data_IF_749183019239
#
_entry.id   IF_749183019239
#
_cell.length_a   1.000
_cell.length_b   1.000
_cell.length_c   1.000
_cell.angle_alpha   90.00
_cell.angle_beta   90.00
_cell.angle_gamma   90.00
#
_symmetry.space_group_name_H-M   'P 1'
#
loop_
_entity.id
_entity.type
_entity.pdbx_description
1 polymer ?
#
# COMPACT_ATOMS: atom_id res chain seq x y z
N UNK A 1 -5.25 1.61 28.27
CA UNK A 1 -5.13 2.12 27.16
C UNK A 1 -4.99 3.09 27.04
N UNK A 2 -4.27 4.12 26.59
CA UNK A 2 -4.34 5.34 26.45
C UNK A 2 -4.44 5.76 25.16
N UNK A 3 -5.50 6.44 24.97
CA UNK A 3 -5.88 6.85 23.08
C UNK A 3 -4.90 7.68 22.74
N UNK A 4 -4.26 7.78 21.45
CA UNK A 4 -3.45 8.67 20.82
C UNK A 4 -4.42 10.37 20.74
N UNK A 5 -3.77 11.25 21.20
CA UNK A 5 -4.24 12.26 20.46
C UNK A 5 -5.12 12.48 19.03
N UNK A 6 -4.86 12.09 18.17
CA UNK A 6 -5.91 12.11 16.66
C UNK A 6 -6.74 11.38 16.92
N UNK A 7 -6.89 10.12 17.77
CA UNK A 7 -8.29 9.47 18.03
C UNK A 7 -8.89 10.39 19.24
N UNK A 8 -8.29 10.93 20.55
CA UNK A 8 -8.56 12.13 21.02
C UNK A 8 -9.83 13.13 20.36
N UNK A 9 -8.87 13.61 19.62
CA UNK A 9 -9.50 15.08 18.12
C UNK A 9 -10.67 14.32 17.75
N UNK A 10 -10.63 12.94 17.30
CA UNK A 10 -12.37 12.68 16.94
C UNK A 10 -13.00 12.47 17.34
N UNK A 11 -12.76 12.24 18.88
CA UNK A 11 -13.95 11.83 19.80
C UNK A 11 -14.63 13.57 19.99
N UNK A 12 -13.65 14.20 20.15
CA UNK A 12 -14.31 15.59 20.84
C UNK A 12 -14.61 16.37 19.26
N UNK A 13 -14.62 16.18 17.85
CA UNK A 13 -15.23 16.37 16.87
C UNK A 13 -16.26 15.64 16.71
N UNK A 14 -16.71 14.32 16.83
CA UNK A 14 -17.92 13.42 16.61
C UNK A 14 -18.90 13.98 17.53
N UNK A 15 -18.49 14.57 19.25
CA UNK A 15 -19.35 15.24 20.10
C UNK A 15 -19.63 16.70 19.57
N UNK A 16 -19.01 17.51 18.96
CA UNK A 16 -19.25 18.43 18.34
C UNK A 16 -20.28 18.69 17.24
N UNK A 17 -20.05 17.48 15.98
CA UNK A 17 -21.02 17.21 15.46
C UNK A 17 -22.19 16.75 15.90
N UNK A 18 -22.51 16.13 17.06
CA UNK A 18 -24.34 15.85 17.66
C UNK A 18 -24.53 16.90 18.09
N UNK A 19 -23.60 17.77 19.02
CA UNK A 19 -24.05 19.22 19.55
C UNK A 19 -24.73 20.08 18.24
N UNK A 20 -23.83 20.31 17.44
CA UNK A 20 -24.42 21.33 16.14
C UNK A 20 -25.73 20.45 15.55
N UNK A 21 -25.71 18.91 15.60
CA UNK A 21 -27.23 18.64 15.33
C UNK A 21 -28.00 18.44 15.91
N UNK A 22 -27.71 18.60 17.66
CA UNK A 22 -28.90 18.84 18.28
C UNK A 22 -29.19 20.19 18.51
N UNK A 23 -28.20 20.95 18.23
CA UNK A 23 -28.66 22.45 18.53
C UNK A 23 -29.98 23.38 16.94
N UNK A 24 -29.14 22.45 15.93
CA UNK A 24 -29.92 22.69 14.63
C UNK A 24 -31.51 22.23 14.76
N UNK A 25 -31.54 21.15 15.91
CA UNK A 25 -33.13 21.08 16.05
C UNK A 25 -34.09 21.73 17.26
N UNK A 26 -33.22 22.85 18.26
CA UNK A 26 -34.02 23.29 18.93
C UNK A 26 -35.04 23.97 18.80
N UNK A 27 -35.83 24.36 19.31
CA UNK A 27 -37.42 24.82 18.65
C UNK A 27 -37.23 26.57 18.55
N UNK A 28 -37.69 27.48 18.44
CA UNK A 28 -36.96 28.92 17.96
C UNK A 28 -37.27 29.45 19.74
N UNK A 29 -36.42 30.36 19.95
CA UNK A 29 -36.38 30.98 21.89
C UNK A 29 -36.14 29.74 22.69
N UNK A 30 -35.64 28.71 22.86
CA UNK A 30 -34.39 27.61 23.23
C UNK A 30 -33.00 28.60 23.64
N UNK A 31 -32.96 28.59 24.82
CA UNK A 31 -31.47 29.12 25.18
C UNK A 31 -30.44 27.27 24.41
N UNK A 32 -29.56 28.00 24.32
CA UNK A 32 -28.78 27.27 23.46
C UNK A 32 -27.38 26.37 24.74
N UNK A 33 -26.99 25.12 24.75
CA UNK A 33 -26.80 24.43 25.70
C UNK A 33 -24.80 24.90 25.50
N UNK A 34 -24.16 24.79 26.49
CA UNK A 34 -22.78 25.48 26.36
C UNK A 34 -21.86 23.98 25.36
N UNK A 35 -21.36 25.21 24.27
CA UNK A 35 -20.27 24.10 23.71
C UNK A 35 -19.34 23.31 24.30
N UNK A 36 -19.56 21.62 23.58
CA UNK A 36 -18.94 20.89 23.97
C UNK A 36 -17.50 21.23 24.39
N UNK A 37 -16.53 21.74 23.18
CA UNK A 37 -15.06 21.99 22.95
C UNK A 37 -14.97 23.40 23.83
N UNK A 38 -15.19 23.68 24.44
CA UNK A 38 -15.41 24.56 26.04
C UNK A 38 -13.52 24.72 26.26
N UNK A 39 -13.15 25.83 27.16
CA UNK A 39 -12.25 26.57 27.84
C UNK A 39 -11.22 25.15 28.39
N UNK A 40 -12.08 24.51 29.29
CA UNK A 40 -11.90 23.09 29.57
C UNK A 40 -11.06 21.95 28.94
N UNK A 41 -12.37 21.53 28.07
CA UNK A 41 -11.26 20.52 26.84
C UNK A 41 -10.10 20.83 25.94
N UNK A 42 -10.57 22.39 25.54
CA UNK A 42 -9.04 22.88 25.04
C UNK A 42 -7.86 23.32 25.73
N UNK A 43 -7.93 23.14 26.90
CA UNK A 43 -6.84 23.43 27.68
C UNK A 43 -6.22 21.68 28.33
N UNK A 44 -7.08 21.02 28.67
CA UNK A 44 -6.88 19.29 28.58
C UNK A 44 -5.92 18.51 27.06
N UNK A 45 -6.53 18.99 25.92
CA UNK A 45 -6.03 19.15 24.67
C UNK A 45 -4.63 19.23 24.78
N UNK A 46 -4.51 20.77 25.10
CA UNK A 46 -2.60 21.66 25.12
C UNK A 46 -1.71 20.79 25.74
N UNK A 47 -2.48 19.96 26.70
CA UNK A 47 -1.59 19.89 28.25
C UNK A 47 -1.43 17.99 27.90
N UNK A 48 -2.31 17.14 26.93
CA UNK A 48 -2.43 15.86 26.32
C UNK A 48 -1.55 16.32 25.22
N UNK A 49 -1.30 17.13 24.27
CA UNK A 49 -0.67 17.11 23.69
C UNK A 49 1.14 17.42 24.29
N UNK A 50 1.22 18.33 24.77
CA UNK A 50 2.27 18.51 25.34
C UNK A 50 2.95 17.56 26.47
N UNK A 51 2.06 16.39 27.16
CA UNK A 51 2.78 15.40 27.56
C UNK A 51 3.40 14.24 26.41
N UNK A 52 2.24 14.44 25.20
CA UNK A 52 2.94 13.17 23.97
C UNK A 52 4.27 13.85 23.58
N UNK A 53 4.33 15.08 23.53
CA UNK A 53 5.57 15.59 23.12
C UNK A 53 6.45 15.28 23.43
N UNK A 54 6.75 16.02 25.29
CA UNK A 54 7.36 15.28 26.57
C UNK A 54 7.84 13.68 26.46
N UNK A 55 7.15 13.01 26.55
CA UNK A 55 7.26 11.89 26.06
C UNK A 55 7.84 11.22 25.06
N UNK A 56 7.68 11.60 23.57
CA UNK A 56 8.37 11.92 22.42
C UNK A 56 9.78 11.77 22.57
N UNK A 57 10.32 13.37 23.50
CA UNK A 57 11.89 13.73 23.87
C UNK A 57 12.50 13.05 24.75
N UNK A 58 11.64 12.04 25.52
CA UNK A 58 12.19 11.41 26.65
C UNK A 58 12.67 10.31 26.11
N UNK A 59 11.75 9.90 25.00
CA UNK A 59 12.22 8.39 24.35
C UNK A 59 12.92 8.35 23.56
N UNK A 60 13.43 10.00 23.30
CA UNK A 60 14.57 10.57 22.06
C UNK A 60 13.88 9.78 21.13
N UNK A 61 12.85 9.77 20.30
CA UNK A 61 12.23 9.41 19.66
C UNK A 61 12.72 10.24 18.07
N UNK A 62 13.31 9.60 17.41
CA UNK A 62 13.50 10.19 15.92
C UNK A 62 12.58 11.42 15.41
N UNK A 63 12.70 12.37 15.11
CA UNK A 63 12.33 13.45 14.61
C UNK A 63 12.12 13.16 13.24
N UNK A 64 12.59 12.47 12.29
CA UNK A 64 12.63 12.43 10.94
C UNK A 64 10.91 11.34 10.98
N UNK A 65 10.93 10.26 11.84
CA UNK A 65 9.94 9.21 12.01
C UNK A 65 8.63 10.21 11.96
N UNK A 66 7.49 9.90 10.48
CA UNK A 66 6.51 10.68 10.39
C UNK A 66 6.38 11.87 9.81
N UNK A 67 7.97 12.35 9.06
CA UNK A 67 8.05 13.59 8.14
C UNK A 67 8.61 12.93 6.81
N UNK A 68 9.10 13.83 5.89
CA UNK A 68 9.52 13.52 4.56
C UNK A 68 10.81 12.68 4.86
N UNK A 69 11.00 12.45 5.75
CA UNK A 69 12.04 11.78 6.41
C UNK A 69 11.93 10.02 6.37
N UNK A 70 10.14 9.90 6.72
CA UNK A 70 9.73 8.48 6.94
C UNK A 70 9.39 7.76 5.57
N UNK A 71 10.53 7.60 4.98
CA UNK A 71 10.49 6.49 3.82
C UNK A 71 11.96 5.86 3.45
N UNK A 72 11.92 5.35 2.40
CA UNK A 72 13.65 4.82 2.13
C UNK A 72 14.25 5.80 0.86
N UNK A 73 15.00 5.76 0.91
CA UNK A 73 15.58 6.18 -0.60
C UNK A 73 15.33 5.27 -1.65
N UNK A 74 15.96 5.22 -3.44
CA UNK A 74 16.23 4.67 -3.91
C UNK A 74 17.53 3.06 -3.77
N UNK A 75 18.64 4.05 -3.10
CA UNK A 75 19.07 3.31 -2.55
C UNK A 75 19.20 1.76 -1.59
N UNK A 76 18.40 2.36 -1.10
CA UNK A 76 17.94 1.68 0.28
C UNK A 76 16.50 0.71 -0.18
N UNK A 77 16.22 1.17 -0.91
CA UNK A 77 14.85 -0.12 -1.63
C UNK A 77 15.85 -0.96 -2.60
N UNK A 78 17.04 -0.23 -3.36
CA UNK A 78 17.61 -1.47 -4.06
C UNK A 78 18.29 -2.80 -3.05
N UNK A 79 19.00 -2.19 -1.94
CA UNK A 79 19.39 -3.09 -0.86
C UNK A 79 18.91 -3.80 -0.33
N UNK A 80 17.19 -2.95 -0.06
CA UNK A 80 16.28 -3.73 0.51
C UNK A 80 15.75 -5.60 -0.14
N UNK A 81 15.53 -4.95 -1.63
CA UNK A 81 14.96 -5.68 -2.70
C UNK A 81 16.24 -6.94 -2.78
N UNK A 82 17.90 -6.66 -2.79
CA UNK A 82 18.95 -7.34 -3.26
C UNK A 82 18.68 -8.10 -1.82
N UNK A 83 18.86 -7.68 -0.63
CA UNK A 83 18.69 -8.22 0.71
C UNK A 83 17.88 -9.82 0.81
N UNK A 84 16.57 -9.25 0.33
CA UNK A 84 15.68 -10.34 0.11
C UNK A 84 15.81 -11.42 -0.75
N UNK A 85 16.38 -10.98 -1.60
CA UNK A 85 16.70 -11.97 -2.76
C UNK A 85 17.76 -12.79 -2.35
N UNK A 86 18.92 -12.27 -1.69
CA UNK A 86 19.59 -12.89 -1.27
C UNK A 86 19.80 -14.01 -0.12
N UNK A 87 18.39 -13.99 0.44
CA UNK A 87 18.05 -15.25 1.30
C UNK A 87 17.57 -16.24 0.91
N UNK A 88 17.59 -16.27 -0.25
CA UNK A 88 16.61 -17.51 -1.11
C UNK A 88 15.75 -18.57 -0.12
N UNK A 89 15.07 -17.84 0.43
CA UNK A 89 13.68 -18.25 0.67
C UNK A 89 12.60 -18.14 0.14
N UNK A 90 10.83 -18.74 0.09
CA UNK A 90 10.22 -18.64 -0.11
C UNK A 90 9.64 -17.68 0.86
N UNK A 91 9.57 -16.95 1.85
CA UNK A 91 9.49 -16.05 2.80
C UNK A 91 10.23 -14.74 2.22
N UNK A 92 11.54 -14.69 1.67
CA UNK A 92 12.26 -13.76 1.27
C UNK A 92 11.82 -13.67 -0.25
N UNK A 93 11.93 -14.21 -0.95
CA UNK A 93 10.71 -14.07 -2.10
C UNK A 93 9.41 -13.36 -2.24
N UNK A 94 8.36 -13.98 -1.00
CA UNK A 94 7.02 -13.68 -1.13
C UNK A 94 7.07 -11.81 -0.53
N UNK A 95 8.27 -11.73 0.30
CA UNK A 95 8.18 -10.40 0.76
C UNK A 95 8.91 -9.82 -0.03
N UNK A 96 9.88 -10.24 -0.87
CA UNK A 96 10.25 -8.82 -1.81
C UNK A 96 9.13 -8.24 -3.05
N UNK A 97 8.35 -9.95 -3.63
CA UNK A 97 7.14 -9.43 -4.36
C UNK A 97 6.04 -8.44 -3.91
N UNK A 98 5.82 -8.41 -2.25
CA UNK A 98 5.20 -7.93 -1.60
C UNK A 98 5.60 -6.48 -1.35
N UNK A 99 6.92 -6.06 -1.42
CA UNK A 99 7.67 -4.72 -1.36
C UNK A 99 7.55 -4.46 -2.75
N UNK A 100 7.51 -4.73 -3.58
CA UNK A 100 7.73 -4.04 -5.40
C UNK A 100 6.06 -4.15 -5.89
N UNK A 101 5.57 -4.39 -5.47
CA UNK A 101 3.81 -4.16 -5.87
C UNK A 101 3.80 -3.24 -4.61
N UNK A 102 4.00 -2.90 -3.66
CA UNK A 102 3.54 -1.98 -2.57
C UNK A 102 4.14 -0.95 -3.22
N UNK A 103 5.41 -0.56 -3.63
CA UNK A 103 6.04 0.07 -4.25
C UNK A 103 4.90 0.99 -5.72
N UNK A 104 5.20 -0.07 -6.68
CA UNK A 104 4.69 -0.22 -8.24
C UNK A 104 2.81 0.25 -7.82
N UNK A 105 2.43 -0.10 -7.35
CA UNK A 105 1.00 0.16 -7.00
C UNK A 105 0.45 0.62 -6.01
N UNK A 106 1.48 1.87 -5.22
CA UNK A 106 0.80 2.79 -4.11
C UNK A 106 -0.08 1.72 -3.31
N UNK A 107 0.23 0.24 -2.61
CA UNK A 107 -1.02 -0.11 -2.30
C UNK A 107 -0.74 -0.23 -0.37
N UNK A 108 -1.37 -0.14 0.21
CA UNK A 108 -1.42 0.03 1.76
C UNK A 108 -1.36 -1.56 2.07
N UNK A 109 -0.71 -1.94 3.02
CA UNK A 109 -0.20 -3.49 3.77
C UNK A 109 -1.78 -4.63 3.97
N UNK A 110 -3.14 -3.32 4.40
CA UNK A 110 -3.76 -4.44 4.27
C UNK A 110 -4.76 -4.92 2.81
N UNK A 111 -4.55 -4.04 1.75
CA UNK A 111 -4.99 -4.17 0.54
C UNK A 111 -3.92 -5.47 -0.15
N UNK A 112 -2.78 -5.50 0.38
CA UNK A 112 -1.64 -6.62 -0.30
C UNK A 112 -1.94 -7.81 0.44
N UNK A 113 -2.37 -7.86 1.66
CA UNK A 113 -2.72 -8.89 2.38
C UNK A 113 -3.64 -9.84 2.07
N UNK A 114 -4.65 -8.94 2.03
CA UNK A 114 -6.66 -9.54 1.21
C UNK A 114 -6.21 -9.85 0.09
N UNK A 115 -5.03 -9.36 -1.03
CA UNK A 115 -4.98 -9.69 -2.45
C UNK A 115 -5.39 -10.97 -2.35
N UNK A 116 -6.13 -11.03 -3.79
CA UNK A 116 -6.21 -12.89 -4.34
C UNK A 116 -5.54 -12.94 -5.73
N UNK A 117 -5.46 -13.88 -5.88
CA UNK A 117 -4.05 -14.25 -6.94
C UNK A 117 -5.17 -13.78 -8.45
N UNK A 118 -6.56 -13.87 -8.19
CA UNK A 118 -7.70 -13.75 -9.35
C UNK A 118 -7.53 -12.23 -9.53
N UNK A 119 -7.03 -11.74 -8.65
CA UNK A 119 -7.10 -10.20 -8.87
C UNK A 119 -6.19 -9.49 -9.61
N UNK A 120 -5.16 -10.33 -10.01
CA UNK A 120 -4.40 -10.03 -10.97
C UNK A 120 -4.40 -9.90 -12.70
N UNK A 121 -4.14 -8.90 -13.26
CA UNK A 121 -4.28 -9.25 -14.65
C UNK A 121 -2.90 -8.63 -15.17
N UNK A 122 -2.80 -8.74 -16.26
CA UNK A 122 -2.13 -7.82 -17.13
C UNK A 122 -2.06 -6.97 -18.34
N UNK A 123 -1.65 -6.57 -18.54
CA UNK A 123 -2.17 -4.95 -19.43
C UNK A 123 -1.03 -4.98 -20.64
N UNK A 124 -0.92 -5.31 -22.07
CA UNK A 124 -0.13 -4.65 -23.18
C UNK A 124 -0.23 -2.99 -22.61
N UNK A 125 1.21 -2.62 -22.80
CA UNK A 125 0.99 -0.96 -22.71
C UNK A 125 1.52 -0.83 -24.34
N UNK A 126 1.14 0.69 -25.14
CA UNK A 126 1.34 0.84 -26.05
C UNK A 126 2.70 0.78 -26.77
N UNK A 127 3.07 0.53 -27.83
CA UNK A 127 4.54 0.69 -28.40
C UNK A 127 5.33 2.26 -28.05
N UNK A 128 4.80 2.92 -27.12
CA UNK A 128 5.44 3.87 -27.18
C UNK A 128 6.08 4.18 -26.13
N UNK A 129 6.22 3.07 -24.80
CA UNK A 129 6.59 2.93 -23.84
C UNK A 129 8.15 2.81 -24.26
N UNK A 130 8.81 2.37 -25.19
CA UNK A 130 10.16 2.37 -25.55
C UNK A 130 10.56 1.02 -26.31
N UNK A 131 11.52 0.63 -26.24
CA UNK A 131 12.53 -0.43 -27.25
C UNK A 131 11.73 -1.57 -26.95
N UNK A 132 11.53 -2.11 -26.26
CA UNK A 132 10.67 -3.65 -25.87
C UNK A 132 9.50 -3.64 -25.37
N UNK A 133 8.73 -4.46 -25.67
CA UNK A 133 7.18 -4.66 -25.30
C UNK A 133 7.01 -4.60 -24.01
N UNK A 134 6.15 -3.53 -23.63
CA UNK A 134 5.54 -3.07 -21.78
C UNK A 134 4.40 -3.71 -21.58
N UNK A 135 4.68 -4.29 -20.34
CA UNK A 135 3.58 -4.70 -19.81
C UNK A 135 2.97 -4.27 -18.60
N UNK A 136 1.90 -4.10 -18.22
CA UNK A 136 1.49 -3.38 -16.73
C UNK A 136 0.44 -4.31 -16.05
N UNK A 137 1.03 -4.93 -14.65
CA UNK A 137 0.62 -5.21 -13.97
C UNK A 137 -0.47 -4.70 -13.36
N UNK A 138 -1.57 -5.19 -12.99
CA UNK A 138 -2.59 -4.42 -12.74
C UNK A 138 -3.78 -5.27 -11.75
N UNK A 139 -3.76 -4.60 -10.44
CA UNK A 139 -4.62 -5.14 -9.53
C UNK A 139 -5.73 -4.55 -9.44
N UNK A 140 -6.69 -5.59 -9.69
CA UNK A 140 -8.53 -5.11 -9.15
C UNK A 140 -8.96 -5.43 -8.28
N UNK A 141 -8.90 -4.60 -6.96
CA UNK A 141 -9.50 -5.01 -5.58
C UNK A 141 -11.10 -5.04 -5.46
N UNK A 142 -11.60 -5.73 -5.25
CA UNK A 142 -13.26 -6.26 -5.47
C UNK A 142 -13.56 -5.83 -4.21
N UNK A 143 -13.18 -4.90 -3.11
CA UNK A 143 -13.88 -5.18 -1.72
C UNK A 143 -14.95 -3.91 -1.91
N UNK A 144 -16.20 -5.34 -1.66
CA UNK A 144 -17.03 -5.71 -0.89
C UNK A 144 -17.31 -6.75 0.00
N UNK A 145 -17.57 -7.15 1.11
CA UNK A 145 -17.58 -8.31 1.95
C UNK A 145 -17.75 -9.93 1.54
N UNK A 146 -16.59 -10.75 1.70
CA UNK A 146 -16.77 -11.98 2.29
C UNK A 146 -17.46 -12.89 0.99
N UNK A 147 -16.55 -13.93 1.05
CA UNK A 147 -17.04 -15.64 1.75
C UNK A 147 -15.67 -16.14 1.49
N UNK A 148 -15.05 -17.36 2.44
CA UNK A 148 -14.24 -18.35 2.38
C UNK A 148 -14.70 -19.62 3.13
N UNK A 149 -15.32 -20.64 2.03
CA UNK A 149 -14.79 -22.21 2.87
C UNK A 149 -14.36 -22.48 1.90
N UNK A 150 -13.56 -23.97 2.25
CA UNK A 150 -12.87 -24.22 0.94
C UNK A 150 -11.47 -25.36 1.83
N UNK A 151 -11.34 -27.16 1.49
CA UNK A 151 -9.92 -27.23 1.97
C UNK A 151 -8.68 -26.68 1.56
N UNK A 152 -7.54 -27.39 2.56
CA UNK A 152 -5.95 -27.09 1.95
C UNK A 152 -5.47 -27.79 1.03
N UNK A 153 -5.10 -27.03 -0.33
CA UNK A 153 -4.40 -27.57 -0.89
C UNK A 153 -3.09 -27.38 -0.86
N UNK A 154 -1.70 -28.12 -1.39
CA UNK A 154 -0.72 -27.86 -1.16
C UNK A 154 -0.13 -27.94 -2.47
N UNK A 155 0.19 -27.26 -3.50
CA UNK A 155 0.74 -27.29 -4.57
C UNK A 155 0.81 -26.16 -5.63
N UNK A 156 1.41 -26.01 -6.77
CA UNK A 156 1.12 -25.16 -7.71
C UNK A 156 -0.72 -25.33 -8.53
N UNK A 157 -1.25 -24.16 -8.41
CA UNK A 157 -3.01 -24.41 -9.02
C UNK A 157 -2.88 -24.83 -10.39
N UNK A 158 -4.01 -25.42 -10.53
CA UNK A 158 -4.46 -25.72 -11.71
C UNK A 158 -5.08 -24.29 -12.12
N UNK A 159 -4.46 -24.40 -13.49
CA UNK A 159 -4.93 -22.43 -13.57
C UNK A 159 -6.44 -23.25 -15.00
N UNK A 160 -6.03 -24.33 -15.02
CA UNK A 160 -7.34 -24.85 -16.30
C UNK A 160 -8.72 -24.49 -15.80
N UNK A 161 -8.78 -24.30 -14.50
CA UNK A 161 -10.16 -24.41 -13.90
C UNK A 161 -10.14 -23.06 -12.49
N UNK A 162 -10.93 -21.95 -13.16
CA UNK A 162 -11.22 -21.12 -12.35
C UNK A 162 -11.34 -21.04 -10.81
N UNK A 163 -11.75 -22.20 -10.16
CA UNK A 163 -12.35 -22.67 -9.01
C UNK A 163 -11.02 -23.21 -7.99
N UNK A 164 -10.05 -23.31 -8.81
CA UNK A 164 -9.07 -24.20 -8.42
C UNK A 164 -7.91 -23.17 -7.47
N UNK A 165 -8.04 -21.57 -8.20
CA UNK A 165 -6.88 -20.59 -8.16
C UNK A 165 -7.90 -19.44 -7.44
N UNK A 166 -8.78 -19.23 -8.28
CA UNK A 166 -10.02 -18.42 -7.49
C UNK A 166 -9.99 -17.44 -6.37
N UNK A 167 -10.11 -18.39 -5.11
CA UNK A 167 -9.91 -18.34 -3.49
C UNK A 167 -8.65 -18.28 -3.08
N UNK A 168 -7.35 -18.50 -4.42
CA UNK A 168 -5.74 -18.06 -3.71
C UNK A 168 -5.40 -17.09 -3.14
N UNK A 169 -4.64 -16.79 -2.23
CA UNK A 169 -4.37 -15.27 -1.78
C UNK A 169 -2.97 -15.13 -2.24
N UNK A 170 -2.71 -14.08 -2.89
CA UNK A 170 -1.67 -13.66 -3.53
C UNK A 170 -0.15 -13.69 -2.88
N UNK A 171 -0.53 -13.36 -1.87
CA UNK A 171 0.85 -13.75 -0.44
C UNK A 171 0.02 -13.96 0.75
N UNK A 172 -0.22 -15.35 0.26
CA UNK A 172 -0.57 -16.67 1.36
C UNK A 172 0.09 -16.64 3.00
N UNK A 173 -0.37 -16.72 3.73
CA UNK A 173 0.45 -17.11 5.18
C UNK A 173 0.41 -18.94 4.95
N UNK A 174 0.90 -19.39 5.81
CA UNK A 174 0.45 -20.99 5.97
C UNK A 174 -0.53 -22.04 4.89
N UNK A 175 -1.51 -21.17 4.83
CA UNK A 175 -2.57 -21.58 3.78
C UNK A 175 -3.02 -21.00 2.94
N UNK A 176 -2.67 -21.56 1.42
CA UNK A 176 -3.04 -20.71 0.26
C UNK A 176 -4.24 -19.98 0.29
N UNK A 177 -5.66 -19.90 1.26
CA UNK A 177 -5.99 -19.13 1.11
C UNK A 177 -6.45 -18.97 2.05
N UNK A 178 -5.58 -18.70 2.95
CA UNK A 178 -5.82 -17.67 3.98
C UNK A 178 -4.66 -16.66 3.76
N UNK A 179 -4.67 -15.23 4.37
CA UNK A 179 -4.07 -13.67 4.05
C UNK A 179 -3.07 -14.28 5.25
N UNK A 180 -1.99 -13.46 4.42
CA UNK A 180 -0.53 -13.51 5.58
C UNK A 180 -0.93 -12.80 6.56
N UNK A 181 -1.04 -13.19 7.77
CA UNK A 181 -1.08 -12.34 8.67
C UNK A 181 -0.20 -11.01 9.37
N UNK A 182 -0.84 -9.81 9.67
CA UNK A 182 -0.56 -8.62 10.14
C UNK A 182 0.79 -9.06 10.74
N UNK A 183 1.06 -9.47 11.92
CA UNK A 183 2.17 -9.85 12.20
C UNK A 183 3.16 -10.38 11.70
N UNK A 184 3.00 -11.88 11.24
CA UNK A 184 3.82 -12.30 10.16
C UNK A 184 4.70 -11.25 8.86
N UNK A 185 3.75 -10.35 8.32
CA UNK A 185 4.13 -9.45 7.33
C UNK A 185 5.07 -8.30 8.29
N UNK A 186 4.21 -8.00 8.87
CA UNK A 186 5.04 -6.92 9.89
C UNK A 186 6.35 -6.81 10.61
N UNK A 187 6.58 -8.72 11.15
CA UNK A 187 7.98 -9.50 11.77
C UNK A 187 8.92 -9.35 10.51
N UNK A 188 8.69 -9.54 9.12
CA UNK A 188 9.68 -9.68 7.96
C UNK A 188 10.13 -8.62 7.45
N UNK A 189 9.01 -7.03 7.78
CA UNK A 189 9.56 -6.11 7.21
C UNK A 189 10.39 -5.64 8.16
N UNK A 190 10.51 -5.74 9.38
CA UNK A 190 10.88 -5.21 10.44
C UNK A 190 12.56 -5.92 10.63
N UNK A 191 12.70 -7.32 10.02
CA UNK A 191 13.83 -7.59 10.06
C UNK A 191 14.35 -7.18 8.68
N UNK A 192 14.05 -6.74 7.39
CA UNK A 192 14.61 -6.48 6.11
C UNK A 192 14.98 -4.74 6.53
N UNK A 193 14.14 -4.36 7.10
CA UNK A 193 14.34 -3.11 7.10
C UNK A 193 15.55 -2.45 7.82
N UNK A 194 15.81 -3.24 9.32
CA UNK A 194 16.68 -3.14 9.85
C UNK A 194 18.29 -3.85 9.35
N UNK A 195 18.42 -4.63 8.45
CA UNK A 195 19.22 -5.15 7.86
C UNK A 195 19.67 -4.02 6.48
N UNK A 196 19.19 -3.14 6.34
CA UNK A 196 19.34 -2.25 5.49
C UNK A 196 18.80 -0.70 5.86
N UNK A 197 18.73 -0.53 7.15
CA UNK A 197 18.95 1.08 7.76
C UNK A 197 17.71 2.02 7.52
N UNK A 198 16.97 0.98 7.35
CA UNK A 198 15.06 2.15 7.41
C UNK A 198 14.68 2.10 8.54
N UNK A 199 14.63 3.00 8.92
CA UNK A 199 13.94 3.40 10.39
C UNK A 199 12.61 3.76 9.86
N UNK A 200 11.48 3.04 10.62
CA UNK A 200 10.02 3.39 10.60
C UNK A 200 9.15 2.99 11.58
N UNK A 201 7.76 4.30 11.59
CA UNK A 201 7.25 3.17 12.83
C UNK A 201 5.77 2.36 11.94
N UNK A 202 5.45 2.76 10.81
CA UNK A 202 4.45 2.18 10.15
C UNK A 202 4.72 1.76 8.83
N UNK A 203 5.51 0.22 9.26
CA UNK A 203 6.22 -0.32 8.42
C UNK A 203 5.52 -1.00 7.04
N UNK A 204 4.58 -1.48 7.51
CA UNK A 204 3.72 -2.35 6.52
C UNK A 204 2.84 -1.00 5.59
N UNK A 205 3.04 0.68 5.90
CA UNK A 205 2.25 1.69 5.13
C UNK A 205 3.76 2.30 4.68
N UNK A 206 5.10 2.57 4.85
CA UNK A 206 6.08 3.01 4.25
C UNK A 206 6.46 2.67 2.77
N UNK A 207 6.00 1.60 2.02
CA UNK A 207 5.91 1.47 0.90
C UNK A 207 5.20 2.57 0.10
N UNK A 208 3.98 2.83 0.42
CA UNK A 208 3.30 3.38 -0.20
C UNK A 208 3.87 5.16 -0.25
N UNK A 209 4.02 5.83 1.17
CA UNK A 209 4.43 6.98 1.14
C UNK A 209 5.92 7.22 0.53
N UNK A 210 7.02 6.01 0.27
CA UNK A 210 7.99 6.41 -0.65
C UNK A 210 7.43 6.42 -1.49
N UNK A 211 6.88 5.45 -2.18
CA UNK A 211 6.39 5.14 -3.73
C UNK A 211 5.62 6.49 -3.57
N UNK A 212 5.12 7.46 -3.39
CA UNK A 212 4.82 8.69 -3.76
C UNK A 212 5.44 9.89 -3.35
N UNK A 213 6.54 9.82 -2.25
CA UNK A 213 7.34 10.49 -2.67
C UNK A 213 8.67 10.50 -3.93
N UNK A 214 8.86 9.26 -4.20
CA UNK A 214 9.44 8.90 -5.61
C UNK A 214 8.96 9.63 -6.85
N UNK A 215 8.08 9.36 -6.70
CA UNK A 215 7.11 10.22 -7.99
C UNK A 215 6.87 11.35 -8.12
N UNK A 216 6.28 11.90 -6.99
CA UNK A 216 6.84 13.69 -6.72
C UNK A 216 8.44 14.07 -7.00
N UNK A 217 9.11 13.31 -7.03
CA UNK A 217 10.70 13.90 -7.14
C UNK A 217 10.87 13.48 -8.42
N UNK A 218 10.12 12.98 -9.09
CA UNK A 218 10.31 12.36 -10.13
C UNK A 218 9.67 13.34 -11.26
N UNK A 219 9.09 14.14 -10.88
CA UNK A 219 8.06 15.31 -11.40
C UNK A 219 6.40 15.07 -11.95
N UNK A 220 6.09 13.74 -11.32
CA UNK A 220 4.95 13.51 -11.51
C UNK A 220 3.85 14.69 -11.20
N UNK A 221 2.38 14.88 -12.08
CA UNK A 221 1.74 15.70 -11.73
C UNK A 221 0.51 15.11 -10.90
N UNK A 222 0.10 16.12 -9.52
CA UNK A 222 -0.48 16.23 -8.44
C UNK A 222 -1.95 15.14 -8.94
N UNK A 223 -2.61 15.63 -10.05
CA UNK A 223 -3.66 15.01 -10.46
C UNK A 223 -3.36 13.35 -10.82
N UNK A 224 -2.23 12.91 -11.32
CA UNK A 224 -2.16 11.47 -11.64
C UNK A 224 -1.56 11.00 -10.22
N UNK A 225 -0.53 11.21 -9.47
CA UNK A 225 -0.51 10.92 -8.01
C UNK A 225 -1.39 10.78 -7.04
N UNK A 226 -2.61 11.73 -7.51
CA UNK A 226 -3.86 11.07 -6.98
C UNK A 226 -5.04 10.26 -7.23
N UNK A 227 -4.44 9.81 -8.86
CA UNK A 227 -5.31 9.13 -9.46
C UNK A 227 -4.89 7.55 -8.76
N UNK A 228 -3.63 7.76 -9.04
CA UNK A 228 -2.68 6.45 -8.71
C UNK A 228 -2.98 6.17 -7.25
N UNK A 229 -2.73 7.06 -6.04
CA UNK A 229 -3.33 6.64 -4.90
C UNK A 229 -4.60 6.38 -4.97
N UNK A 230 -5.42 6.53 -5.16
CA UNK A 230 -7.07 6.47 -5.16
C UNK A 230 -7.39 7.12 -4.04
N UNK A 231 -7.15 8.86 -4.08
CA UNK A 231 -7.16 9.58 -2.97
C UNK A 231 -8.31 10.77 -3.95
N UNK A 232 -8.74 10.34 -5.13
CA UNK A 232 -9.83 10.90 -5.77
C UNK A 232 -11.42 10.77 -5.19
N UNK A 233 -12.34 11.08 -4.99
CA UNK A 233 -13.71 10.72 -4.96
C UNK A 233 -14.58 11.34 -5.53
N UNK A 234 -13.93 11.90 -6.65
CA UNK A 234 -15.13 12.66 -7.94
C UNK A 234 -15.67 11.91 -8.84
N UNK A 235 -17.32 12.28 -9.15
CA UNK A 235 -17.54 11.41 -10.27
C UNK A 235 -17.05 11.58 -11.71
N UNK A 236 -16.14 11.97 -12.15
CA UNK A 236 -15.49 11.71 -12.93
C UNK A 236 -14.61 10.57 -13.37
N UNK A 237 -13.53 10.71 -11.88
CA UNK A 237 -12.58 9.43 -11.69
C UNK A 237 -13.42 8.11 -11.55
N UNK A 238 -14.34 8.43 -11.04
CA UNK A 238 -15.09 7.21 -10.61
C UNK A 238 -16.16 6.52 -11.84
N UNK A 239 -16.40 6.98 -12.28
CA UNK A 239 -17.35 6.80 -13.76
C UNK A 239 -16.65 7.20 -15.60
N UNK A 240 -15.11 7.58 -15.44
CA UNK A 240 -15.21 7.95 -16.72
C UNK A 240 -13.85 7.57 -17.19
N UNK A 241 -12.65 8.28 -16.09
CA UNK A 241 -11.13 7.80 -16.25
C UNK A 241 -10.67 6.41 -16.24
N UNK A 242 -10.91 5.59 -17.13
CA UNK A 242 -10.40 4.06 -17.23
C UNK A 242 -9.28 3.71 -17.27
N UNK A 243 -8.20 4.93 -17.94
CA UNK A 243 -6.90 4.46 -18.25
C UNK A 243 -6.01 5.11 -16.86
N UNK A 244 -4.64 3.98 -16.85
CA UNK A 244 -3.66 3.71 -15.91
C UNK A 244 -3.31 5.29 -15.95
N UNK A 245 -2.94 5.70 -14.68
CA UNK A 245 -2.38 7.23 -14.58
C UNK A 245 -0.90 6.73 -14.24
N UNK A 246 -0.13 6.82 -16.14
CA UNK A 246 1.26 6.03 -15.98
C UNK A 246 2.53 7.07 -15.92
N UNK A 247 2.41 8.06 -15.52
CA UNK A 247 3.90 9.31 -15.33
C UNK A 247 3.84 8.28 -13.88
N UNK A 248 2.81 8.19 -12.76
CA UNK A 248 3.43 7.54 -11.27
C UNK A 248 3.61 6.02 -11.30
N UNK A 249 2.73 5.47 -12.16
CA UNK A 249 3.67 4.04 -12.47
C UNK A 249 5.09 3.47 -13.01
N UNK A 250 5.42 4.49 -14.13
CA UNK A 250 6.47 4.47 -14.75
C UNK A 250 7.68 4.79 -13.04
N UNK A 251 7.19 6.40 -13.06
CA UNK A 251 8.86 6.68 -11.87
C UNK A 251 8.73 5.81 -10.49
N UNK A 252 7.58 4.95 -9.93
CA UNK A 252 7.31 4.17 -8.90
C UNK A 252 8.13 2.63 -9.32
N UNK A 253 8.24 2.49 -10.55
CA UNK A 253 9.13 1.37 -11.43
C UNK A 253 10.58 1.89 -12.10
N UNK A 254 10.44 2.95 -11.52
CA UNK A 254 11.84 3.23 -11.79
C UNK A 254 12.66 3.89 -13.45
N UNK A 255 11.34 3.96 -14.21
CA UNK A 255 11.58 4.33 -15.73
C UNK A 255 11.40 6.12 -15.65
N UNK A 256 11.46 6.86 -16.69
CA UNK A 256 10.77 8.28 -16.57
C UNK A 256 9.31 8.50 -16.93
N UNK A 257 9.12 9.10 -15.69
CA UNK A 257 7.50 9.58 -15.71
C UNK A 257 6.92 9.97 -17.27
N UNK A 258 7.79 10.61 -18.38
CA UNK A 258 7.83 11.31 -19.63
C UNK A 258 7.42 10.08 -20.76
N UNK A 259 7.78 8.88 -20.30
CA UNK A 259 7.66 7.54 -21.11
C UNK A 259 8.75 7.21 -22.16
N UNK A 260 8.60 6.09 -23.11
CA UNK A 260 9.81 6.31 -24.11
C UNK A 260 11.03 5.60 -23.40
N UNK A 261 11.24 5.52 -22.44
CA UNK A 261 12.33 4.69 -21.65
C UNK A 261 12.28 3.41 -21.32
N UNK A 262 11.30 2.84 -21.38
CA UNK A 262 11.12 1.01 -20.89
C UNK A 262 12.50 0.49 -22.21
N UNK A 263 13.12 -0.14 -21.31
CA UNK A 263 14.24 -0.91 -21.95
C UNK A 263 14.04 -2.19 -20.85
N UNK A 264 14.04 -3.58 -21.45
CA UNK A 264 14.19 -4.72 -20.32
C UNK A 264 15.15 -5.49 -21.16
N UNK A 265 16.56 -5.18 -21.00
CA UNK A 265 17.95 -5.73 -21.68
C UNK A 265 17.37 -7.99 -22.08
N UNK A 266 16.56 -8.61 -20.68
CA UNK A 266 16.55 -9.65 -21.14
C UNK A 266 15.12 -10.35 -22.12
N UNK A 267 14.38 -8.95 -22.87
CA UNK A 267 13.16 -9.37 -23.64
C UNK A 267 13.94 -9.67 -25.26
N UNK A 268 15.82 -9.54 -24.87
CA UNK A 268 15.82 -9.79 -27.00
C UNK A 268 16.44 -11.34 -26.37
N UNK A 269 16.36 -12.46 -25.35
CA UNK A 269 16.87 -13.62 -25.52
C UNK A 269 15.61 -14.07 -25.55
N UNK A 270 15.73 -15.33 -26.22
CA UNK A 270 14.48 -16.14 -26.35
C UNK A 270 15.45 -17.61 -25.61
N UNK A 271 14.51 -18.21 -24.77
CA UNK A 271 14.64 -19.02 -22.97
C UNK A 271 14.80 -20.45 -24.31
N UNK A 272 16.18 -21.04 -24.08
CA UNK A 272 15.43 -22.39 -24.42
C UNK A 272 14.34 -23.25 -24.44
N UNK A 273 13.69 -23.87 -24.94
CA UNK A 273 12.12 -24.74 -24.81
C UNK A 273 12.04 -25.56 -23.55
N UNK A 274 13.42 -26.47 -23.63
CA UNK A 274 13.20 -27.27 -22.56
C UNK A 274 13.41 -26.47 -20.81
N UNK A 275 13.67 -25.43 -20.86
CA UNK A 275 13.66 -24.61 -19.79
C UNK A 275 12.60 -24.02 -19.95
N UNK A 276 12.29 -23.97 -20.75
CA UNK A 276 10.88 -22.98 -20.32
C UNK A 276 9.68 -23.97 -19.99
N UNK A 277 9.54 -25.01 -20.68
CA UNK A 277 8.94 -26.57 -20.25
C UNK A 277 8.80 -26.68 -18.34
N UNK A 278 9.96 -26.86 -18.07
CA UNK A 278 10.79 -27.06 -16.84
C UNK A 278 10.03 -26.14 -16.10
N UNK A 279 9.94 -24.99 -16.00
CA UNK A 279 9.56 -24.24 -14.48
C UNK A 279 8.14 -24.24 -14.37
N UNK A 280 7.20 -24.64 -15.36
CA UNK A 280 5.53 -24.56 -14.95
C UNK A 280 5.37 -25.78 -16.33
N UNK A 281 5.44 -26.84 -15.26
CA UNK A 281 4.97 -27.65 -16.62
C UNK A 281 3.48 -28.14 -17.23
N UNK A 282 2.87 -27.82 -16.00
CA UNK A 282 1.38 -27.52 -15.89
C UNK A 282 0.86 -26.52 -16.80
N UNK A 283 1.14 -25.02 -16.80
CA UNK A 283 1.06 -24.30 -17.16
C UNK A 283 0.54 -24.30 -18.99
N UNK A 284 0.26 -25.53 -19.36
CA UNK A 284 0.40 -25.82 -20.97
C UNK A 284 -1.19 -25.62 -21.23
#
# INVERSE_FOLDING_TARGET
>A
MRLGLPSMLNHVNAIVDLYNSQVSMLAPGVAQPEHPRNRSVKQFLAIYRRDQDNRRKNERVDLGIGTVLDGYTMDQHRRLCQYLLKQNTIEGFRTRADHMIAVGMMLRGDERRNADLCDLYSLELDGSEGLTPAKAVILVSRQGKLNKCGRIEYGFPNVLRRDDWYDRKLFAGRNPLQPLSYHAHLNMLNKAFAAVGIASKKKTHVPRGSAVQKAENAGCEENQLRRAGRWNADAMNQAYLTNLPLQPLRACTGFNPTGGSYFLPRASLTPPSNCMSAIFPEAK
#
